data_IF_995378478743
#
_entry.id   IF_995378478743
#
_cell.length_a   1.000
_cell.length_b   1.000
_cell.length_c   1.000
_cell.angle_alpha   90.00
_cell.angle_beta   90.00
_cell.angle_gamma   90.00
#
_symmetry.space_group_name_H-M   'P 1'
#
loop_
_entity.id
_entity.type
_entity.pdbx_description
1 polymer ?
#
# COMPACT_ATOMS: atom_id res chain seq x y z
N UNK A 1 -12.54 23.76 16.27
CA UNK A 1 -11.59 22.08 15.90
C UNK A 1 -12.47 21.71 14.34
N UNK A 2 -11.02 21.55 13.94
CA UNK A 2 -11.43 20.93 11.85
C UNK A 2 -10.37 20.92 11.35
N UNK A 3 -9.63 19.73 12.01
CA UNK A 3 -7.77 19.22 11.99
C UNK A 3 -7.67 17.62 11.49
N UNK A 4 -9.05 17.40 11.31
CA UNK A 4 -9.21 15.14 10.92
C UNK A 4 -8.97 15.74 9.61
N UNK A 5 -10.17 16.31 9.16
CA UNK A 5 -10.73 16.08 7.67
C UNK A 5 -9.54 16.26 6.61
N UNK A 6 -8.61 17.27 6.86
CA UNK A 6 -7.21 17.50 6.03
C UNK A 6 -6.58 16.92 5.74
N UNK A 7 -5.85 15.80 6.81
CA UNK A 7 -4.92 14.87 6.93
C UNK A 7 -5.39 13.55 6.28
N UNK A 8 -6.82 13.36 5.95
CA UNK A 8 -7.28 12.15 5.02
C UNK A 8 -6.77 12.30 3.90
N UNK A 9 -7.21 13.84 3.39
CA UNK A 9 -7.41 13.88 1.93
C UNK A 9 -6.11 13.92 1.27
N UNK A 10 -4.84 14.75 2.37
CA UNK A 10 -2.76 14.04 1.93
C UNK A 10 -2.61 12.90 2.43
N UNK A 11 -3.23 11.73 3.06
CA UNK A 11 -2.87 10.64 2.78
C UNK A 11 -3.44 10.07 2.05
N UNK A 12 -4.88 10.24 1.18
CA UNK A 12 -5.24 9.58 -0.14
C UNK A 12 -4.09 9.95 -1.23
N UNK A 13 -3.51 11.25 -1.27
CA UNK A 13 -2.89 11.88 -2.48
C UNK A 13 -1.45 11.29 -2.31
N UNK A 14 -1.05 10.84 -1.22
CA UNK A 14 0.39 9.96 -0.27
C UNK A 14 0.06 8.26 -1.10
N UNK A 15 -1.32 8.02 -1.02
CA UNK A 15 -1.38 6.72 -1.36
C UNK A 15 -1.34 6.13 -2.82
N UNK A 16 -1.88 7.40 -3.53
CA UNK A 16 -1.84 7.46 -5.01
C UNK A 16 -0.43 7.58 -5.29
N UNK A 17 0.07 8.53 -4.63
CA UNK A 17 1.81 8.80 -5.44
C UNK A 17 3.01 7.10 -4.88
N UNK A 18 2.51 6.48 -3.76
CA UNK A 18 3.38 5.49 -3.35
C UNK A 18 2.63 4.45 -3.81
N UNK A 19 1.63 4.25 -4.45
CA UNK A 19 1.01 3.02 -5.45
C UNK A 19 2.14 2.95 -7.10
N UNK A 20 1.71 4.69 -7.16
CA UNK A 20 2.18 5.05 -8.53
C UNK A 20 3.91 4.54 -8.40
N UNK A 21 4.21 5.15 -7.72
CA UNK A 21 6.01 4.51 -7.59
C UNK A 21 6.00 3.31 -7.11
N UNK A 22 5.69 2.52 -6.58
CA UNK A 22 5.60 0.47 -6.23
C UNK A 22 5.54 -0.13 -7.38
N UNK A 23 4.73 0.29 -8.41
CA UNK A 23 4.58 -0.30 -10.15
C UNK A 23 5.67 0.22 -10.31
N UNK A 24 6.34 1.61 -11.00
CA UNK A 24 7.39 1.39 -11.40
C UNK A 24 8.79 1.19 -10.80
N UNK A 25 8.96 1.07 -9.54
CA UNK A 25 9.84 -0.12 -8.31
C UNK A 25 9.60 -1.40 -9.74
N UNK A 26 8.56 -2.22 -9.38
CA UNK A 26 8.33 -3.51 -9.74
C UNK A 26 8.61 -3.67 -10.99
N UNK A 27 8.64 -2.86 -12.13
CA UNK A 27 8.48 -3.20 -13.68
C UNK A 27 10.49 -3.18 -13.39
N UNK A 28 10.96 -1.67 -13.20
CA UNK A 28 12.33 -1.66 -12.92
C UNK A 28 12.89 -3.35 -12.51
N UNK A 29 12.53 -3.98 -11.51
CA UNK A 29 12.95 -4.96 -10.90
C UNK A 29 12.72 -5.68 -11.86
N UNK A 30 11.60 -6.23 -12.71
CA UNK A 30 11.42 -7.32 -13.82
C UNK A 30 12.59 -7.15 -14.69
N UNK A 31 12.90 -5.83 -14.97
CA UNK A 31 14.10 -5.46 -16.44
C UNK A 31 15.48 -5.84 -15.63
N UNK A 32 15.78 -5.47 -14.47
CA UNK A 32 17.06 -6.02 -13.95
C UNK A 32 16.98 -7.68 -14.02
N UNK A 33 15.68 -8.49 -13.21
CA UNK A 33 15.58 -9.85 -13.99
C UNK A 33 16.10 -10.43 -14.72
N UNK A 34 15.47 -10.03 -15.90
CA UNK A 34 15.50 -10.17 -17.35
C UNK A 34 16.75 -9.59 -17.39
N UNK A 35 17.12 -8.61 -17.15
CA UNK A 35 18.99 -8.65 -17.59
C UNK A 35 19.75 -9.30 -16.82
N UNK A 36 19.67 -9.62 -16.09
CA UNK A 36 20.34 -10.68 -15.09
C UNK A 36 20.55 -12.32 -15.73
N UNK A 37 19.45 -12.50 -16.20
CA UNK A 37 18.98 -13.54 -16.57
C UNK A 37 19.55 -13.92 -17.84
N UNK A 38 19.70 -12.65 -18.84
CA UNK A 38 20.65 -12.57 -20.29
C UNK A 38 22.31 -12.47 -19.75
N UNK A 39 22.91 -11.97 -19.36
CA UNK A 39 24.25 -11.66 -18.97
C UNK A 39 24.83 -13.02 -19.08
N UNK A 40 26.15 -12.43 -19.74
CA UNK A 40 27.11 -13.75 -19.38
C UNK A 40 28.19 -13.08 -18.81
N UNK A 41 28.86 -12.03 -18.90
CA UNK A 41 29.86 -11.33 -18.40
C UNK A 41 29.33 -11.37 -16.31
N UNK A 42 30.17 -11.77 -15.29
CA UNK A 42 30.16 -12.23 -14.35
C UNK A 42 29.95 -10.87 -13.43
N UNK A 43 31.29 -10.19 -14.20
CA UNK A 43 31.18 -8.93 -13.47
C UNK A 43 30.14 -7.55 -13.73
N UNK A 44 29.41 -7.91 -14.86
CA UNK A 44 27.88 -7.76 -15.13
C UNK A 44 26.97 -8.01 -14.15
N UNK A 45 27.25 -9.15 -14.07
CA UNK A 45 26.05 -10.23 -13.17
C UNK A 45 26.18 -9.18 -11.99
N UNK A 46 27.33 -9.29 -10.89
CA UNK A 46 27.44 -8.74 -10.00
C UNK A 46 26.59 -7.35 -9.38
N UNK A 47 27.09 -6.40 -11.10
CA UNK A 47 26.63 -5.18 -11.12
C UNK A 47 25.20 -4.85 -11.39
N UNK A 48 24.80 -5.98 -11.62
CA UNK A 48 22.96 -5.91 -12.07
C UNK A 48 21.89 -6.39 -10.26
N UNK A 49 22.85 -7.09 -9.93
CA UNK A 49 22.44 -7.96 -8.68
C UNK A 49 22.50 -7.17 -7.45
N UNK A 50 23.27 -5.89 -7.84
CA UNK A 50 23.72 -4.76 -6.60
C UNK A 50 22.64 -3.68 -6.65
N UNK A 51 21.91 -3.73 -8.14
CA UNK A 51 21.03 -2.94 -8.01
C UNK A 51 19.53 -3.67 -8.34
N UNK A 52 19.28 -4.74 -8.42
CA UNK A 52 17.86 -5.18 -8.16
C UNK A 52 18.11 -5.28 -6.24
N UNK A 53 18.94 -5.66 -5.79
CA UNK A 53 18.81 -5.79 -4.37
C UNK A 53 18.18 -3.81 -3.57
N UNK A 54 19.09 -3.18 -4.29
CA UNK A 54 18.65 -2.08 -4.26
C UNK A 54 17.14 -1.77 -4.41
N UNK A 55 16.54 -2.28 -5.24
CA UNK A 55 14.94 -2.15 -5.99
C UNK A 55 14.34 -2.81 -5.16
N UNK A 56 14.84 -4.20 -4.43
CA UNK A 56 14.09 -4.53 -3.57
C UNK A 56 13.93 -4.13 -2.03
N UNK A 57 15.13 -3.18 -1.41
CA UNK A 57 14.87 -2.68 -0.62
C UNK A 57 14.02 -1.16 -0.42
N UNK A 58 14.36 -0.65 -1.77
CA UNK A 58 12.97 0.56 -2.34
C UNK A 58 11.66 -0.52 -2.47
N UNK A 59 11.19 -1.42 -2.28
CA UNK A 59 10.28 -1.55 -2.97
C UNK A 59 9.48 -2.32 -1.46
N UNK A 60 10.63 -2.73 -0.67
CA UNK A 60 10.05 -3.09 0.98
C UNK A 60 9.40 -2.07 1.69
N UNK A 61 10.25 -0.52 1.35
CA UNK A 61 10.22 0.73 2.26
C UNK A 61 9.29 1.58 1.45
N UNK A 62 8.65 1.29 0.11
CA UNK A 62 7.15 1.20 -0.20
C UNK A 62 6.11 1.19 0.62
N UNK A 63 6.17 -0.21 0.45
CA UNK A 63 4.82 -1.24 0.92
C UNK A 63 4.96 -0.86 2.57
N UNK A 64 5.93 -0.73 3.59
CA UNK A 64 6.11 -0.69 4.44
C UNK A 64 5.11 0.88 4.92
N UNK A 65 5.40 2.19 4.13
CA UNK A 65 5.20 3.07 4.35
C UNK A 65 3.15 3.03 3.62
N UNK A 66 3.09 2.06 2.54
CA UNK A 66 1.74 2.17 2.14
C UNK A 66 1.35 1.55 3.29
N UNK A 67 0.99 0.18 4.24
CA UNK A 67 1.17 -0.50 5.54
C UNK A 67 0.67 0.55 6.58
N UNK A 68 1.83 1.55 7.04
CA UNK A 68 1.94 2.53 7.57
C UNK A 68 0.14 3.67 8.23
N UNK A 69 0.13 4.35 6.44
CA UNK A 69 -0.91 4.59 6.34
C UNK A 69 -2.27 3.85 5.98
N UNK A 70 -2.42 3.32 5.52
CA UNK A 70 -3.58 1.94 5.67
C UNK A 70 -3.89 1.61 7.24
N UNK A 71 -3.05 1.33 8.06
CA UNK A 71 -3.05 1.11 9.43
C UNK A 71 -3.82 1.61 10.02
N UNK A 72 -3.12 3.49 9.92
CA UNK A 72 -3.47 4.70 10.58
C UNK A 72 -5.11 4.94 10.31
N UNK A 73 -5.72 4.49 9.30
CA UNK A 73 -7.23 4.56 8.35
C UNK A 73 -8.16 3.53 9.25
N UNK A 74 -7.50 2.72 9.54
CA UNK A 74 -8.38 1.87 10.37
C UNK A 74 -9.19 2.13 11.34
N UNK A 75 -9.01 2.60 12.15
CA UNK A 75 -9.94 3.20 13.17
C UNK A 75 -11.09 4.41 12.65
N UNK A 76 -10.18 5.21 11.75
CA UNK A 76 -11.29 5.92 11.26
C UNK A 76 -12.53 5.60 10.22
N UNK A 77 -12.05 4.80 9.77
CA UNK A 77 -13.05 4.19 8.60
C UNK A 77 -13.77 2.78 9.49
N UNK A 78 -13.41 2.86 10.45
CA UNK A 78 -14.16 1.50 12.04
C UNK A 78 -15.54 2.88 12.25
N UNK A 79 -14.50 4.03 12.65
CA UNK A 79 -15.74 4.96 13.54
C UNK A 79 -16.27 5.53 12.65
N UNK A 80 -15.87 5.57 11.34
CA UNK A 80 -17.30 6.48 10.19
C UNK A 80 -18.40 5.44 9.99
N UNK A 81 -18.00 4.24 9.63
CA UNK A 81 -19.06 2.86 9.91
C UNK A 81 -19.82 2.72 10.67
N UNK A 82 -19.11 2.72 12.29
CA UNK A 82 -19.90 2.88 13.67
C UNK A 82 -21.06 3.85 13.23
N UNK A 83 -20.65 4.89 12.98
CA UNK A 83 -21.05 6.26 13.31
C UNK A 83 -22.71 6.37 11.97
N UNK A 84 -22.32 6.00 10.78
CA UNK A 84 -23.23 5.85 9.64
C UNK A 84 -24.29 4.62 10.25
N UNK A 85 -24.04 3.48 10.83
CA UNK A 85 -24.71 2.30 11.45
C UNK A 85 -25.68 3.10 12.68
N UNK A 86 -25.28 3.79 12.97
CA UNK A 86 -26.23 4.25 14.25
C UNK A 86 -27.41 4.83 13.65
N UNK A 87 -26.93 5.77 12.61
CA UNK A 87 -27.63 6.35 11.58
C UNK A 87 -28.83 6.08 10.87
N UNK A 88 -28.28 4.75 10.26
CA UNK A 88 -29.24 3.75 9.47
C UNK A 88 -30.24 2.99 9.97
N UNK A 89 -29.61 2.14 11.62
CA UNK A 89 -30.26 1.44 12.63
C UNK A 89 -31.94 2.07 12.21
N UNK A 90 -31.96 3.23 13.02
CA UNK A 90 -33.60 3.75 13.01
C UNK A 90 -34.20 3.47 11.53
N UNK A 91 -33.60 3.69 10.80
CA UNK A 91 -34.24 3.82 9.70
C UNK A 91 -34.69 2.46 8.68
N UNK A 92 -34.66 1.50 9.42
CA UNK A 92 -35.32 -0.21 9.41
C UNK A 92 -34.21 -0.89 7.96
N UNK A 93 -33.64 -0.35 7.52
CA UNK A 93 -32.02 -1.28 6.97
C UNK A 93 -31.49 -2.22 7.33
N UNK A 94 -32.06 -3.72 7.47
CA UNK A 94 -31.15 -4.73 8.14
C UNK A 94 -29.89 -4.89 7.27
N UNK A 95 -28.75 -4.02 7.34
CA UNK A 95 -27.54 -4.44 6.85
C UNK A 95 -27.10 -5.13 7.33
N UNK A 96 -26.71 -7.13 6.71
CA UNK A 96 -25.81 -8.13 7.69
C UNK A 96 -24.41 -7.61 7.03
N UNK A 97 -23.58 -7.12 7.47
CA UNK A 97 -22.57 -6.88 7.50
C UNK A 97 -21.48 -7.60 7.53
N UNK A 98 -20.80 -8.68 7.05
CA UNK A 98 -20.08 -9.45 7.53
C UNK A 98 -18.51 -8.99 6.93
N UNK A 99 -18.04 -8.43 8.27
CA UNK A 99 -16.55 -7.99 8.24
C UNK A 99 -15.97 -9.17 8.73
N UNK A 100 -15.94 -9.93 7.39
CA UNK A 100 -14.26 -11.04 7.69
C UNK A 100 -13.04 -10.15 7.16
N UNK A 101 -12.14 -9.52 7.84
CA UNK A 101 -10.92 -9.36 8.00
C UNK A 101 -10.53 -10.30 7.93
N UNK A 102 -9.78 -11.05 6.77
CA UNK A 102 -8.84 -12.40 6.75
C UNK A 102 -7.24 -11.86 7.30
N UNK A 103 -7.05 -11.48 8.79
CA UNK A 103 -5.71 -11.84 9.42
C UNK A 103 -5.03 -13.18 8.53
N UNK A 104 -3.83 -12.30 7.94
CA UNK A 104 -2.97 -13.31 6.51
C UNK A 104 -1.76 -13.08 7.89
N UNK A 105 -1.42 -15.13 8.35
CA UNK A 105 -0.14 -14.70 9.10
C UNK A 105 1.22 -14.51 8.38
#
# INVERSE_FOLDING_TARGET
>A
MGTGHIRHLEDVEKIQKLSRVKVDVENLGFEYQKMLENEKCDIEKERIQRELEIVERTKHGINGQLELVQNQWKPFLLSFLTGALRVLYPIGLNVEVNLSFHESD
#
